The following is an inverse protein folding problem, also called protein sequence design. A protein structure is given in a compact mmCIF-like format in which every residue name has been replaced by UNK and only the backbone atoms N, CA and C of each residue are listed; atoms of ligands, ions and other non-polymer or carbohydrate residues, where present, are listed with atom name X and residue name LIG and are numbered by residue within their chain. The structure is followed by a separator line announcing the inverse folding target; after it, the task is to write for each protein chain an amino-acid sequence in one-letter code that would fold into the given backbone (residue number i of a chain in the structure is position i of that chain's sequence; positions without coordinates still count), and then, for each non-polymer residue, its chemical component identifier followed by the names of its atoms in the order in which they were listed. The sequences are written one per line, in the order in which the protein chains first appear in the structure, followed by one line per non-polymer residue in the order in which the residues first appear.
data_IF_816276028005
#
_entry.id   IF_816276028005
#
_cell.length_a   1.000
_cell.length_b   1.000
_cell.length_c   1.000
_cell.angle_alpha   90.00
_cell.angle_beta   90.00
_cell.angle_gamma   90.00
#
_symmetry.space_group_name_H-M   'P 1'
#
loop_
_entity.id
_entity.type
_entity.pdbx_description
1 polymer ?
#
# COMPACT_ATOMS: atom_id res chain seq x y z
N UNK A 1 13.08 -14.97 20.62
CA UNK A 1 12.96 -15.61 19.83
C UNK A 1 13.54 -14.59 19.16
N UNK A 2 14.49 -14.78 17.76
CA UNK A 2 14.76 -13.98 17.08
C UNK A 2 13.68 -13.15 16.04
N UNK A 3 13.09 -12.03 15.69
CA UNK A 3 12.56 -11.72 14.30
C UNK A 3 13.15 -12.08 13.41
N UNK A 4 12.12 -13.09 12.85
CA UNK A 4 13.57 -13.36 10.91
C UNK A 4 12.12 -12.66 10.36
N UNK A 5 13.06 -11.58 9.73
CA UNK A 5 12.46 -11.05 8.54
C UNK A 5 11.69 -11.74 7.65
N UNK A 6 10.27 -11.35 7.37
CA UNK A 6 9.40 -12.05 6.98
C UNK A 6 9.08 -11.55 5.24
N UNK A 7 8.80 -12.58 3.99
CA UNK A 7 8.73 -11.61 2.78
C UNK A 7 7.49 -12.58 2.26
N UNK A 8 6.70 -11.65 1.16
CA UNK A 8 5.57 -12.05 0.45
C UNK A 8 6.70 -12.41 -0.55
N UNK A 9 6.37 -13.81 -1.24
CA UNK A 9 6.07 -14.69 -1.97
C UNK A 9 5.40 -13.60 -3.30
N UNK A 10 6.37 -12.89 -4.41
CA UNK A 10 5.96 -12.18 -5.12
C UNK A 10 5.44 -13.17 -6.65
N UNK A 11 5.47 -14.14 -6.42
CA UNK A 11 5.02 -15.52 -7.50
C UNK A 11 3.42 -16.13 -7.05
N UNK A 12 3.58 -16.71 -5.73
CA UNK A 12 2.54 -17.21 -5.04
C UNK A 12 1.70 -16.74 -4.02
N UNK A 13 2.38 -15.22 -3.82
CA UNK A 13 1.62 -15.07 -2.32
C UNK A 13 2.13 -15.82 -1.28
N UNK A 14 3.01 -16.73 -1.15
CA UNK A 14 2.93 -17.36 0.76
C UNK A 14 4.20 -16.26 1.39
N UNK A 15 3.73 -16.30 2.50
CA UNK A 15 5.04 -15.37 3.25
C UNK A 15 5.98 -16.42 3.71
N UNK A 16 7.04 -15.81 3.85
CA UNK A 16 8.44 -17.06 4.03
C UNK A 16 9.50 -16.41 4.88
N UNK A 17 10.68 -16.92 5.04
CA UNK A 17 11.66 -16.06 5.73
C UNK A 17 12.74 -15.72 4.84
N UNK A 18 13.13 -15.87 3.67
CA UNK A 18 13.76 -15.26 2.95
C UNK A 18 13.02 -15.04 1.65
N UNK A 19 13.56 -14.52 0.66
CA UNK A 19 13.43 -14.14 -0.66
C UNK A 19 13.67 -15.47 -1.70
N UNK A 20 13.83 -16.75 -1.57
CA UNK A 20 13.74 -17.95 -2.32
C UNK A 20 12.14 -18.46 -1.23
N UNK A 21 11.37 -18.98 -2.05
CA UNK A 21 9.89 -18.80 -1.48
C UNK A 21 9.85 -20.66 -1.94
N UNK A 22 9.80 -20.98 -0.60
CA UNK A 22 9.61 -22.68 0.01
C UNK A 22 8.05 -23.11 -0.40
N UNK A 23 7.51 -22.39 -1.11
CA UNK A 23 6.16 -23.60 -1.62
C UNK A 23 6.28 -23.03 -3.13
N UNK A 24 7.25 -22.24 -4.03
CA UNK A 24 7.40 -22.73 -5.33
C UNK A 24 8.53 -22.34 -5.85
N UNK A 25 9.39 -21.96 -4.97
CA UNK A 25 11.00 -22.46 -5.11
C UNK A 25 11.04 -20.75 -6.30
N UNK A 26 10.44 -20.07 -6.30
CA UNK A 26 10.66 -19.05 -7.12
C UNK A 26 11.96 -17.98 -6.01
N UNK A 27 12.93 -17.45 -6.92
CA UNK A 27 13.78 -16.42 -6.04
C UNK A 27 12.75 -14.93 -6.57
N UNK A 28 13.06 -14.00 -5.50
CA UNK A 28 12.68 -12.65 -6.09
C UNK A 28 14.04 -12.20 -5.72
N UNK A 29 14.15 -11.10 -6.41
CA UNK A 29 15.23 -10.43 -6.65
C UNK A 29 15.17 -9.19 -5.47
N UNK A 30 16.09 -8.46 -4.40
CA UNK A 30 15.70 -7.59 -3.43
C UNK A 30 15.85 -6.96 -3.77
N UNK A 31 16.21 -6.09 -4.92
CA UNK A 31 16.37 -4.62 -5.38
C UNK A 31 14.78 -4.16 -5.75
N UNK A 32 14.42 -5.32 -6.61
CA UNK A 32 13.32 -5.34 -7.20
C UNK A 32 11.76 -5.27 -5.93
N UNK A 33 12.11 -6.34 -5.16
CA UNK A 33 11.36 -6.83 -3.78
C UNK A 33 11.33 -5.02 -3.23
N UNK A 34 12.25 -4.63 -2.84
CA UNK A 34 12.70 -3.22 -2.00
C UNK A 34 11.50 -2.38 -2.87
N UNK A 35 11.85 -1.80 -3.93
CA UNK A 35 11.04 -1.15 -4.66
C UNK A 35 9.68 -1.22 -5.01
N UNK A 36 8.84 -2.48 -4.79
CA UNK A 36 7.96 -2.51 -4.61
C UNK A 36 7.38 -2.97 -3.43
N UNK A 37 7.94 -3.32 -2.50
CA UNK A 37 7.74 -3.15 -0.86
C UNK A 37 7.73 -1.25 -0.40
N UNK A 38 8.89 -0.71 -1.20
CA UNK A 38 8.71 0.92 -1.10
C UNK A 38 7.55 1.74 -1.47
N UNK A 39 6.99 1.64 -2.53
CA UNK A 39 5.78 1.71 -3.39
C UNK A 39 4.98 1.30 -2.53
N UNK A 40 4.62 0.13 -2.22
CA UNK A 40 3.78 -0.70 -1.76
C UNK A 40 3.15 0.35 -0.01
N UNK A 41 4.14 0.09 0.39
CA UNK A 41 4.12 1.27 1.63
C UNK A 41 3.74 2.67 1.35
N UNK A 42 3.84 3.30 0.65
CA UNK A 42 3.27 4.59 0.07
C UNK A 42 2.14 4.46 -0.19
N UNK A 43 1.74 3.37 -0.94
CA UNK A 43 0.23 3.23 -1.62
C UNK A 43 -0.79 3.58 -0.78
N UNK A 44 -0.30 2.27 0.64
CA UNK A 44 -0.74 2.18 2.08
C UNK A 44 -1.38 3.73 2.45
N UNK A 45 -0.07 4.34 2.65
CA UNK A 45 -0.15 5.52 3.41
C UNK A 45 -0.63 6.33 3.49
N UNK A 46 -0.47 7.24 2.10
CA UNK A 46 -1.06 8.09 1.38
C UNK A 46 -2.29 7.48 0.98
N UNK A 47 -2.73 6.71 -0.18
CA UNK A 47 -3.50 5.83 -0.93
C UNK A 47 -4.98 5.17 -0.41
N UNK A 48 -4.67 4.75 0.86
CA UNK A 48 -5.36 4.08 1.72
C UNK A 48 -5.29 4.95 3.32
N UNK A 49 -4.70 5.36 3.93
CA UNK A 49 -4.79 5.25 6.33
C UNK A 49 -5.08 6.91 5.65
N UNK A 50 -4.35 7.99 5.19
CA UNK A 50 -4.42 9.27 5.19
C UNK A 50 -6.04 9.59 4.22
N UNK A 51 -6.19 9.07 3.53
CA UNK A 51 -7.84 9.22 2.55
C UNK A 51 -8.87 8.73 2.96
N UNK A 52 -8.31 7.72 4.18
CA UNK A 52 -9.60 7.26 5.30
C UNK A 52 -10.08 8.33 6.21
N UNK A 53 -9.05 9.13 6.83
CA UNK A 53 -9.38 9.84 7.73
C UNK A 53 -9.44 11.42 7.12
N UNK A 54 -9.19 11.81 6.13
CA UNK A 54 -9.48 12.83 5.20
C UNK A 54 -10.87 12.65 4.64
N UNK A 55 -11.48 11.53 4.14
CA UNK A 55 -12.47 11.66 3.58
C UNK A 55 -13.64 11.18 4.73
N UNK A 56 -13.36 11.01 5.79
CA UNK A 56 -14.12 11.32 7.12
C UNK A 56 -14.11 12.49 7.39
N UNK A 57 -13.63 12.93 7.86
CA UNK A 57 -13.64 15.22 8.18
C UNK A 57 -14.16 15.10 6.87
N UNK A 58 -14.07 15.14 5.68
CA UNK A 58 -14.87 16.04 4.94
C UNK A 58 -16.63 15.61 4.99
N UNK A 59 -16.97 14.49 5.27
CA UNK A 59 -18.03 14.08 5.43
C UNK A 59 -18.96 14.59 6.55
N UNK A 60 -17.66 14.80 7.68
CA UNK A 60 -18.60 15.36 8.83
C UNK A 60 -18.61 16.48 8.77
N UNK A 61 -17.56 17.81 8.11
CA UNK A 61 -17.35 18.88 8.72
C UNK A 61 -17.86 19.84 7.24
N UNK A 62 -17.28 18.28 6.05
CA UNK A 62 -17.52 19.63 4.46
C UNK A 62 -16.13 19.43 4.55
N UNK A 63 -15.21 20.32 4.90
CA UNK A 63 -13.37 19.78 4.93
C UNK A 63 -12.49 19.32 5.51
N UNK A 64 -11.31 19.54 5.29
CA UNK A 64 -10.62 19.16 5.94
C UNK A 64 -9.96 19.88 7.13
N UNK A 65 -10.13 19.52 8.86
CA UNK A 65 -10.01 20.54 9.43
C UNK A 65 -8.84 20.11 10.37
N UNK A 66 -8.03 19.20 10.23
CA UNK A 66 -6.68 18.68 10.87
C UNK A 66 -6.04 18.02 9.80
N UNK A 67 -4.85 18.10 10.11
CA UNK A 67 -3.86 17.14 9.32
C UNK A 67 -2.53 16.45 10.17
N UNK A 68 -3.37 14.85 9.57
CA UNK A 68 -2.15 14.60 10.76
C UNK A 68 -0.86 13.93 10.07
N UNK A 69 0.23 13.14 11.29
CA UNK A 69 1.32 12.85 11.08
C UNK A 69 0.94 11.22 11.68
N UNK A 70 0.49 10.53 11.09
CA UNK A 70 -0.30 9.52 10.98
C UNK A 70 1.00 7.97 11.19
N UNK A 71 0.61 7.13 11.53
CA UNK A 71 2.18 5.86 12.25
C UNK A 71 1.81 5.38 10.67
N UNK A 72 3.35 5.02 9.98
CA UNK A 72 3.78 4.24 8.92
C UNK A 72 3.25 2.79 9.07
N UNK A 73 2.66 2.67 7.92
CA UNK A 73 2.01 1.20 7.75
C UNK A 73 2.83 0.17 8.19
N UNK A 74 2.39 -1.16 8.76
CA UNK A 74 2.77 -2.36 8.68
C UNK A 74 3.18 -2.57 7.68
N UNK A 75 3.80 -4.11 7.61
CA UNK A 75 4.08 -5.40 7.39
C UNK A 75 3.37 -6.15 6.36
N UNK A 76 2.17 -6.15 7.05
CA UNK A 76 1.29 -6.52 6.64
C UNK A 76 0.23 -6.16 6.13
N UNK A 77 0.11 -4.67 5.86
CA UNK A 77 -0.91 -4.07 5.19
C UNK A 77 0.32 -3.81 3.86
N UNK A 78 1.64 -3.64 3.95
CA UNK A 78 2.36 -3.85 2.68
C UNK A 78 2.22 -5.14 2.18
N UNK A 79 2.27 -5.55 2.38
CA UNK A 79 2.02 -7.29 1.56
C UNK A 79 0.99 -7.47 0.92
N UNK A 80 -0.30 -7.01 1.71
CA UNK A 80 -1.73 -6.78 0.91
C UNK A 80 -1.89 -5.82 0.30
N UNK A 81 -1.19 -4.67 0.02
CA UNK A 81 -1.08 -3.73 -1.38
C UNK A 81 -0.39 -4.20 -2.16
N UNK A 82 0.87 -5.29 -2.15
CA UNK A 82 1.49 -6.01 -2.79
C UNK A 82 0.61 -6.76 -3.58
N UNK A 83 -0.69 -7.77 -3.39
CA UNK A 83 -1.61 -8.08 -3.91
C UNK A 83 -2.24 -7.34 -4.54
N UNK A 84 -2.87 -6.47 -3.86
CA UNK A 84 -3.94 -5.39 -4.89
C UNK A 84 -3.00 -4.78 -6.40
N UNK A 85 -1.97 -4.21 -6.22
CA UNK A 85 -1.20 -4.05 -7.12
C UNK A 85 -0.90 -4.88 -7.88
N UNK A 86 -0.89 -6.19 -7.25
CA UNK A 86 -0.57 -7.23 -8.47
C UNK A 86 -1.63 -7.53 -9.27
N UNK A 87 -2.95 -7.94 -8.94
CA UNK A 87 -4.24 -7.85 -9.36
C UNK A 87 -5.11 -6.75 -10.09
N UNK A 88 -4.41 -5.63 -10.26
CA UNK A 88 -4.70 -4.16 -10.69
C UNK A 88 -4.98 -4.85 -12.40
N UNK A 89 -3.84 -5.68 -12.64
CA UNK A 89 -4.41 -6.55 -14.52
C UNK A 89 -5.35 -7.44 -14.16
N UNK A 90 -6.65 -7.27 -14.28
CA UNK A 90 -7.14 -8.10 -14.56
C UNK A 90 -8.19 -8.79 -13.17
N UNK A 91 -9.57 -8.16 -12.59
CA UNK A 91 -10.35 -8.73 -11.97
C UNK A 91 -10.37 -9.65 -11.08
N UNK A 92 -9.01 -9.48 -10.27
CA UNK A 92 -8.81 -10.54 -9.20
C UNK A 92 -7.99 -9.71 -7.83
N UNK A 93 -7.86 -8.56 -8.55
CA UNK A 93 -7.25 -7.79 -7.03
C UNK A 93 -7.83 -8.34 -5.74
N UNK A 94 -8.96 -8.15 -5.79
CA UNK A 94 -9.38 -9.04 -4.13
C UNK A 94 -9.69 -10.15 -3.61
N UNK A 95 -9.35 -11.18 -4.91
CA UNK A 95 -9.13 -12.54 -4.59
C UNK A 95 -7.60 -12.72 -4.05
N UNK A 96 -6.60 -11.88 -4.65
CA UNK A 96 -5.01 -12.02 -4.15
C UNK A 96 -4.96 -11.65 -2.61
N UNK A 97 -5.98 -10.20 -2.38
CA UNK A 97 -5.45 -9.87 -1.21
C UNK A 97 -6.22 -10.37 -0.32
N UNK A 98 -7.45 -11.29 -0.55
CA UNK A 98 -7.61 -12.02 0.20
C UNK A 98 -7.40 -13.59 0.15
N UNK A 99 -6.47 -13.76 -0.68
CA UNK A 99 -5.67 -15.37 -0.24
C UNK A 99 -4.17 -14.80 0.21
N UNK A 100 -3.88 -13.47 0.11
CA UNK A 100 -2.76 -12.89 1.12
C UNK A 100 -3.22 -12.58 2.74
N UNK A 101 -4.25 -12.54 2.88
CA UNK A 101 -4.88 -11.96 4.17
C UNK A 101 -5.18 -13.51 4.91
N UNK A 102 -5.44 -14.77 4.22
CA UNK A 102 -5.08 -15.84 4.73
C UNK A 102 -3.92 -16.47 5.46
N UNK A 103 -2.89 -16.12 4.42
CA UNK A 103 -1.69 -16.73 4.35
C UNK A 103 -1.29 -15.51 6.12
N UNK A 104 -1.91 -14.27 6.18
CA UNK A 104 -1.64 -13.53 7.97
C UNK A 104 -2.38 -14.20 8.73
N UNK A 105 -3.52 -14.80 8.37
CA UNK A 105 -4.50 -14.99 9.56
C UNK A 105 -3.65 -16.67 9.75
N UNK A 106 -3.00 -17.34 8.92
CA UNK A 106 -2.55 -18.58 9.57
C UNK A 106 -1.03 -18.53 10.10
N UNK A 107 -0.71 -17.37 10.18
CA UNK A 107 0.35 -16.66 10.65
C UNK A 107 0.30 -16.55 12.21
N UNK A 108 -0.91 -15.98 12.42
CA UNK A 108 -1.22 -15.32 13.77
C UNK A 108 -2.32 -16.47 14.14
N UNK A 109 -2.93 -17.72 13.69
CA UNK A 109 -3.39 -18.86 14.11
C UNK A 109 -2.64 -19.23 15.49
N UNK A 110 -1.85 -19.21 16.00
CA UNK A 110 -1.09 -20.00 17.43
C UNK A 110 -1.37 -18.43 18.41
N UNK A 111 -1.31 -17.44 18.02
CA UNK A 111 -1.16 -16.54 18.82
C UNK A 111 -2.98 -15.89 19.19
N UNK A 112 -3.89 -16.51 18.22
CA UNK A 112 -5.13 -16.33 18.06
C UNK A 112 -5.99 -17.70 19.02
N UNK A 113 -5.41 -18.50 18.78
CA UNK A 113 -5.45 -20.02 19.98
C UNK A 113 -5.07 -19.82 20.91
N UNK A 114 -4.14 -19.12 21.45
CA UNK A 114 -3.89 -18.70 22.33
C UNK A 114 -3.68 -17.48 23.17
N UNK A 115 -4.59 -16.55 22.58
CA UNK A 115 -5.22 -15.22 23.26
C UNK A 115 -3.88 -14.17 23.30
N UNK A 116 -2.78 -14.40 22.79
CA UNK A 116 -1.84 -13.56 23.09
C UNK A 116 -1.63 -12.79 21.88
N UNK A 117 -2.62 -12.39 20.77
CA UNK A 117 -2.35 -11.09 20.02
C UNK A 117 -2.38 -9.70 20.36
N UNK A 118 -0.84 -8.85 20.42
CA UNK A 118 -0.70 -7.75 20.59
C UNK A 118 -2.37 -6.91 20.13
N UNK A 119 -2.72 -5.75 20.53
CA UNK A 119 -3.43 -5.01 19.64
C UNK A 119 -3.44 -4.69 18.48
N UNK A 120 -2.16 -4.19 17.55
CA UNK A 120 -2.33 -4.42 16.57
C UNK A 120 -2.11 -5.38 15.28
N UNK A 121 -1.91 -6.60 16.53
CA UNK A 121 -2.40 -8.12 15.49
C UNK A 121 -3.64 -8.44 15.74
N UNK A 122 -4.79 -8.07 16.46
CA UNK A 122 -6.24 -8.10 16.98
C UNK A 122 -6.56 -6.97 15.97
N UNK A 123 -6.18 -5.69 15.93
CA UNK A 123 -6.60 -5.13 14.77
C UNK A 123 -6.57 -5.47 13.39
N UNK A 124 -5.45 -6.09 12.82
CA UNK A 124 -4.97 -6.89 11.44
C UNK A 124 -6.36 -7.39 11.38
N UNK A 125 -6.54 -8.56 12.11
CA UNK A 125 -7.41 -9.60 12.11
C UNK A 125 -9.49 -9.53 12.13
N UNK A 126 -9.26 -8.09 12.62
CA UNK A 126 -11.02 -7.49 12.81
C UNK A 126 -10.60 -7.24 10.65
N UNK A 127 -9.40 -6.14 10.55
CA UNK A 127 -9.82 -5.53 9.22
C UNK A 127 -9.79 -7.09 8.17
N UNK A 128 -9.54 -7.97 8.34
CA UNK A 128 -9.12 -9.22 7.10
C UNK A 128 -10.45 -9.88 7.72
N UNK A 129 -11.07 -9.90 8.45
CA UNK A 129 -12.37 -10.34 8.87
C UNK A 129 -13.59 -9.65 7.92
N UNK A 130 -13.56 -8.14 7.98
CA UNK A 130 -14.55 -7.13 7.13
C UNK A 130 -14.15 -7.38 5.65
N UNK A 131 -14.81 -7.76 4.80
CA UNK A 131 -14.60 -8.30 3.65
C UNK A 131 -15.28 -6.64 2.81
N UNK A 132 -15.82 -5.39 3.63
CA UNK A 132 -16.09 -4.43 3.06
C UNK A 132 -14.71 -3.11 2.99
N UNK A 133 -13.97 -3.59 4.77
CA UNK A 133 -13.02 -3.00 4.68
C UNK A 133 -12.07 -3.15 3.26
N UNK A 134 -11.45 -4.75 3.27
CA UNK A 134 -10.71 -5.15 2.37
C UNK A 134 -10.88 -4.63 1.05
N UNK A 135 -12.23 -4.86 0.29
CA UNK A 135 -12.93 -4.38 -0.73
C UNK A 135 -12.54 -2.53 -1.33
N UNK A 136 -12.81 -1.71 0.24
CA UNK A 136 -12.38 -0.48 0.17
C UNK A 136 -10.66 -0.20 0.00
N UNK A 137 -9.87 -0.95 0.87
CA UNK A 137 -9.11 -1.37 0.51
C UNK A 137 -8.13 -1.40 -0.70
N UNK A 138 -8.29 -2.56 -1.04
CA UNK A 138 -7.84 -2.78 -2.82
C UNK A 138 -8.60 -1.65 -3.39
N UNK A 139 -9.55 -1.06 -3.61
CA UNK A 139 -9.78 0.44 -4.43
C UNK A 139 -9.21 1.43 -4.24
N UNK A 140 -8.90 1.08 -3.15
CA UNK A 140 -8.10 2.87 -2.95
C UNK A 140 -6.70 2.54 -3.20
N UNK A 141 -5.90 1.38 -3.11
CA UNK A 141 -4.49 0.67 -3.29
C UNK A 141 -4.33 1.42 -4.82
N UNK A 142 -5.41 0.64 -5.68
CA UNK A 142 -5.77 0.97 -7.21
C UNK A 142 -5.97 1.99 -7.88
N UNK A 143 -6.60 3.02 -7.25
CA UNK A 143 -6.81 4.55 -7.63
C UNK A 143 -5.64 5.08 -6.99
N UNK A 144 -5.16 5.06 -6.05
CA UNK A 144 -3.58 5.53 -6.17
C UNK A 144 -2.87 5.51 -6.91
N UNK A 145 -2.73 3.90 -7.46
CA UNK A 145 -1.83 3.41 -8.60
C UNK A 145 -2.48 3.87 -10.10
N UNK A 146 -3.62 3.89 -10.23
CA UNK A 146 -3.57 4.67 -11.32
C UNK A 146 -3.32 6.10 -11.19
N UNK A 147 -2.93 7.09 -10.29
CA UNK A 147 -3.31 8.09 -10.73
C UNK A 147 -5.01 8.91 -10.35
N UNK A 148 -5.91 7.57 -11.59
CA UNK A 148 -7.15 8.40 -11.28
C UNK A 148 -7.57 8.78 -10.21
N UNK A 149 -8.01 10.04 -9.49
CA UNK A 149 -8.89 10.29 -8.20
C UNK A 149 -10.24 10.57 -8.34
N UNK A 150 -10.94 9.77 -8.43
CA UNK A 150 -12.75 9.94 -8.01
C UNK A 150 -12.59 10.86 -6.54
N UNK A 151 -11.35 11.24 -6.01
CA UNK A 151 -11.66 11.70 -4.28
C UNK A 151 -12.17 13.23 -4.38
N UNK A 152 -12.76 13.45 -3.40
CA UNK A 152 -12.98 15.07 -2.95
C UNK A 152 -11.36 15.66 -3.32
N UNK A 153 -11.57 16.73 -4.23
CA UNK A 153 -10.41 17.63 -4.15
C UNK A 153 -10.14 18.18 -3.06
N UNK A 154 -10.39 18.42 -1.74
CA UNK A 154 -10.23 18.53 -0.79
C UNK A 154 -9.21 17.56 -0.40
N UNK A 155 -9.60 16.31 0.12
CA UNK A 155 -9.40 15.19 0.15
C UNK A 155 -7.29 15.11 -0.75
N UNK A 156 -7.57 15.33 -1.67
CA UNK A 156 -6.57 15.25 -3.03
C UNK A 156 -5.83 16.52 -2.65
N UNK A 157 -5.70 17.54 -2.05
CA UNK A 157 -4.78 18.42 -1.57
C UNK A 157 -4.07 18.33 -0.71
N UNK A 158 -5.17 17.50 0.39
CA UNK A 158 -4.60 17.29 1.82
C UNK A 158 -3.33 16.32 1.89
N UNK A 159 -3.65 15.16 1.23
CA UNK A 159 -2.75 14.07 1.09
C UNK A 159 -1.41 14.79 0.07
N UNK A 160 -1.68 15.06 -1.06
CA UNK A 160 -0.61 15.98 -1.76
C UNK A 160 0.30 16.52 -0.73
N UNK A 161 -0.15 17.38 0.36
CA UNK A 161 0.38 18.32 0.85
C UNK A 161 1.24 17.37 1.91
N UNK A 162 0.33 16.49 2.91
CA UNK A 162 1.31 15.32 3.72
C UNK A 162 2.11 14.99 3.01
N UNK A 163 2.12 14.54 1.17
CA UNK A 163 3.54 13.75 0.31
C UNK A 163 4.58 15.25 0.42
N UNK A 164 4.51 16.27 0.39
CA UNK A 164 5.29 17.55 0.45
C UNK A 164 5.97 17.56 1.93
N UNK A 165 5.32 17.46 2.73
CA UNK A 165 5.71 17.66 3.84
C UNK A 165 6.59 16.67 5.10
N UNK A 166 6.02 15.16 4.42
CA UNK A 166 7.42 13.99 4.60
C UNK A 166 8.63 13.76 3.72
N UNK A 167 8.79 14.78 2.29
CA UNK A 167 9.86 14.93 1.48
C UNK A 167 10.35 15.99 2.43
N UNK A 168 9.79 17.29 2.81
CA UNK A 168 10.67 18.26 3.09
C UNK A 168 11.06 17.82 4.43
N UNK A 169 10.66 17.06 5.51
CA UNK A 169 10.68 16.42 6.72
C UNK A 169 12.00 15.68 6.64
N UNK A 170 12.17 14.41 5.93
CA UNK A 170 12.82 13.32 5.54
C UNK A 170 14.16 13.80 4.95
N UNK A 171 14.29 14.45 3.45
CA UNK A 171 14.74 14.03 2.69
C UNK A 171 15.52 15.54 2.11
N UNK A 172 14.79 16.63 2.32
CA UNK A 172 15.00 18.11 2.49
C UNK A 172 15.29 19.07 3.90
N UNK A 173 15.86 17.81 4.70
CA UNK A 173 15.31 18.37 6.54
C UNK A 173 16.41 19.59 6.59
N UNK A 174 18.09 19.13 6.17
CA UNK A 174 18.87 19.80 6.11
C UNK A 174 19.01 21.30 5.24
N UNK A 175 18.37 21.20 4.49
CA UNK A 175 18.14 22.41 3.37
C UNK A 175 16.98 23.19 4.26
N UNK A 176 16.22 22.82 4.51
CA UNK A 176 14.97 23.15 5.06
C UNK A 176 15.35 23.65 6.15
N UNK A 177 15.27 23.27 6.77
CA UNK A 177 16.25 23.76 8.16
C UNK A 177 17.44 24.90 8.65
N UNK A 178 18.49 24.87 7.04
CA UNK A 178 19.06 25.71 6.62
C UNK A 178 18.35 26.96 6.05
N UNK A 179 17.22 27.07 5.21
CA UNK A 179 16.68 27.99 5.16
C UNK A 179 15.58 28.35 6.07
N UNK A 180 15.11 27.86 7.09
CA UNK A 180 14.62 28.55 8.17
C UNK A 180 15.37 29.55 9.02
N UNK A 181 16.72 28.94 9.36
CA UNK A 181 17.53 29.77 9.85
C UNK A 181 18.46 31.13 9.32
N UNK A 182 18.13 31.22 7.86
CA UNK A 182 19.07 32.02 7.36
C UNK A 182 18.05 33.14 6.55
N UNK A 183 16.76 32.99 6.05
CA UNK A 183 15.91 34.09 5.88
C UNK A 183 15.87 34.83 5.75
N UNK A 184 16.16 36.05 5.43
CA UNK A 184 15.92 37.19 5.29
C UNK A 184 14.69 37.33 4.73
N UNK A 185 13.68 37.71 5.45
CA UNK A 185 11.93 37.97 5.11
C UNK A 185 11.70 38.44 3.85
N UNK A 186 13.06 39.54 3.50
CA UNK A 186 12.12 39.72 2.45
C UNK A 186 13.05 38.90 0.60
N UNK A 187 13.50 38.02 1.34
CA UNK A 187 14.37 37.26 -0.29
C UNK A 187 13.71 35.74 -0.14
N UNK A 188 12.27 35.81 -0.81
CA UNK A 188 11.77 34.82 -0.85
C UNK A 188 12.22 33.37 -2.13
N UNK A 189 13.67 34.06 -3.02
CA UNK A 189 14.11 33.47 -3.95
C UNK A 189 14.50 32.05 -3.53
N UNK A 190 15.05 31.75 -2.66
CA UNK A 190 15.54 30.43 -1.78
C UNK A 190 14.42 29.74 -1.35
N UNK A 191 13.38 29.89 -0.64
CA UNK A 191 12.42 29.65 -0.49
C UNK A 191 11.36 28.97 -1.48
N UNK A 192 11.19 29.58 -2.33
CA UNK A 192 10.85 29.48 -3.68
C UNK A 192 11.74 27.93 -4.23
N UNK A 193 12.87 28.26 -4.86
CA UNK A 193 13.55 27.00 -5.09
C UNK A 193 13.44 26.04 -4.06
N UNK A 194 13.26 25.61 -2.84
CA UNK A 194 12.98 24.66 -2.48
C UNK A 194 11.88 24.20 -2.24
N UNK A 195 10.97 24.87 -2.21
CA UNK A 195 9.42 24.22 -2.13
C UNK A 195 9.60 23.51 -4.12
N UNK A 196 10.21 24.29 -4.96
CA UNK A 196 10.26 23.56 -6.18
C UNK A 196 10.76 22.18 -6.33
N UNK A 197 11.84 22.32 -5.32
CA UNK A 197 12.62 20.84 -4.96
C UNK A 197 11.80 19.81 -4.37
N UNK A 198 11.12 20.22 -3.43
CA UNK A 198 10.12 19.24 -3.04
C UNK A 198 9.40 19.00 -3.69
N UNK A 199 8.55 19.77 -4.40
CA UNK A 199 7.33 19.29 -5.59
C UNK A 199 8.11 18.71 -6.35
N UNK A 200 9.45 18.48 -6.91
CA UNK A 200 10.10 17.56 -8.12
C UNK A 200 10.19 16.33 -7.38
N UNK A 201 10.68 16.11 -5.77
CA UNK A 201 10.98 14.76 -5.54
C UNK A 201 9.55 14.29 -5.46
N UNK A 202 8.82 15.14 -4.52
CA UNK A 202 7.51 13.82 -4.57
C UNK A 202 6.58 13.61 -5.70
N UNK A 203 6.88 14.33 -6.96
CA UNK A 203 6.38 14.26 -8.07
C UNK A 203 6.63 13.27 -8.89
N UNK A 204 8.55 13.17 -8.59
CA UNK A 204 9.24 11.88 -8.57
C UNK A 204 8.60 10.87 -8.36
N UNK A 205 8.88 10.57 -6.77
CA UNK A 205 8.25 9.31 -5.86
C UNK A 205 6.75 9.00 -6.83
N UNK A 206 5.73 9.85 -6.99
CA UNK A 206 4.66 8.92 -7.46
C UNK A 206 4.47 8.89 -8.63
N UNK A 207 5.72 9.24 -9.77
CA UNK A 207 5.98 8.59 -10.73
C UNK A 207 6.54 7.13 -10.84
N UNK A 208 7.63 6.97 -10.02
CA UNK A 208 8.25 5.89 -9.24
C UNK A 208 7.14 4.51 -9.35
N UNK A 209 6.38 4.32 -9.83
CA UNK A 209 5.65 3.43 -9.81
C UNK A 209 5.67 2.29 -10.44
N UNK A 210 5.57 0.91 -10.10
CA UNK A 210 5.97 -0.33 -11.13
C UNK A 210 5.12 -0.25 -12.27
N UNK A 211 5.75 -0.79 -13.30
CA UNK A 211 5.19 -0.83 -14.46
C UNK A 211 3.92 -2.07 -14.52
N UNK A 212 2.93 -1.34 -15.26
CA UNK A 212 2.26 -2.54 -15.27
C UNK A 212 2.51 -3.82 -15.56
N UNK A 213 3.41 -3.97 -16.64
CA UNK A 213 3.77 -5.03 -16.60
C UNK A 213 4.72 -6.31 -15.63
N UNK A 214 5.95 -5.33 -14.84
CA UNK A 214 6.09 -5.20 -13.44
C UNK A 214 4.81 -6.05 -12.57
N UNK A 215 3.75 -5.19 -12.63
CA UNK A 215 2.39 -6.09 -11.44
C UNK A 215 2.45 -6.85 -12.06
N UNK A 216 1.80 -7.00 -13.59
CA UNK A 216 1.06 -7.98 -14.14
C UNK A 216 2.03 -9.69 -13.78
N UNK A 217 3.34 -9.31 -13.88
CA UNK A 217 4.53 -10.60 -13.38
C UNK A 217 3.94 -10.68 -11.73
N UNK A 218 3.47 -9.89 -11.23
CA UNK A 218 3.34 -10.35 -9.54
C UNK A 218 2.19 -11.85 -9.75
N UNK A 219 2.40 -12.16 -8.36
CA UNK A 219 1.27 -13.30 -8.42
C UNK A 219 0.72 -14.13 -9.51
N UNK A 220 1.81 -14.56 -10.34
CA UNK A 220 1.89 -15.55 -11.20
C UNK A 220 0.88 -16.53 -11.05
N UNK A 221 1.58 -17.78 -10.66
CA UNK A 221 0.78 -19.02 -10.23
C UNK A 221 -0.06 -18.77 -9.90
N UNK A 222 -0.86 -17.77 -8.55
CA UNK A 222 -1.98 -17.42 -8.17
C UNK A 222 -3.33 -16.98 -8.81
N UNK A 223 -2.55 -16.05 -9.78
CA UNK A 223 -3.34 -15.40 -10.82
C UNK A 223 -4.26 -16.90 -12.00
N UNK A 224 -3.12 -17.74 -12.33
CA UNK A 224 -3.72 -18.79 -12.92
C UNK A 224 -4.17 -19.93 -12.21
N UNK A 225 -4.48 -20.08 -11.47
CA UNK A 225 -5.12 -21.16 -10.52
C UNK A 225 -6.15 -20.08 -10.28
N UNK A 226 -6.51 -18.94 -9.90
CA UNK A 226 -7.86 -18.48 -9.18
C UNK A 226 -8.49 -18.02 -10.93
N UNK A 227 -7.76 -18.15 -12.30
CA UNK A 227 -8.30 -18.05 -13.73
C UNK A 227 -8.42 -19.44 -13.86
N UNK A 228 -8.17 -20.30 -13.67
CA UNK A 228 -8.69 -21.97 -13.70
C UNK A 228 -10.28 -22.15 -12.77
N UNK A 229 -10.03 -21.56 -11.44
CA UNK A 229 -11.48 -22.19 -11.00
C UNK A 229 -12.45 -21.53 -11.11
N UNK A 230 -12.36 -19.93 -11.82
CA UNK A 230 -13.42 -19.40 -12.53
C UNK A 230 -14.11 -19.84 -13.49
N UNK A 231 -13.30 -20.41 -14.27
CA UNK A 231 -13.50 -21.63 -15.90
C UNK A 231 -14.01 -22.22 -15.30
N UNK A 232 -14.24 -23.24 -14.56
CA UNK A 232 -14.58 -23.95 -13.81
C UNK A 232 -15.77 -24.09 -13.62
N UNK A 233 -15.84 -23.01 -12.31
CA UNK A 233 -17.26 -22.66 -11.79
C UNK A 233 -18.38 -22.67 -13.25
N UNK A 234 -18.01 -21.66 -14.44
CA UNK A 234 -18.45 -21.17 -15.30
C UNK A 234 -19.20 -22.60 -16.19
N UNK A 235 -18.14 -23.92 -16.32
CA UNK A 235 -18.49 -24.77 -17.03
C UNK A 235 -19.66 -25.45 -16.07
N UNK A 236 -19.38 -25.39 -14.81
CA UNK A 236 -20.36 -25.96 -14.12
C UNK A 236 -21.91 -25.38 -13.74
N UNK A 237 -21.82 -24.27 -13.78
CA UNK A 237 -23.05 -23.53 -13.83
C UNK A 237 -23.78 -23.20 -15.75
N UNK A 238 -23.04 -23.61 -16.54
CA UNK A 238 -23.74 -24.12 -17.72
C UNK A 238 -23.98 -25.13 -18.14
N UNK A 239 -23.63 -26.41 -17.04
CA UNK A 239 -24.29 -28.12 -17.40
C UNK A 239 -25.64 -28.40 -16.24
N UNK A 240 -25.88 -26.38 -16.00
CA UNK A 240 -27.17 -26.80 -14.91
C UNK A 240 -28.54 -26.40 -15.47
N UNK A 241 -28.33 -25.80 -17.24
CA UNK A 241 -29.15 -24.87 -17.69
C UNK A 241 -29.34 -25.75 -18.81
#
# INVERSE_FOLDING_TARGET
MSNSIKYLCTNCGHINDSLLCQNCQNRTDESEYKKLSDYARRAVYYGYTYRVEYEDQVSKNGEVTVKFSLFQPDTWHEWLAMAALSGFVGTYATDLVKYVGKQILTLLKPKIDNKTLTDKEQDMVNFLSDNNQLNKFTIYINNYYAGVSTIDKKVEEAIIEEEFADVASEEMKDEFANLLGKSDPNDKSGIIEVFRKIAKVAGQKRREKPSVDETRALLKILKKELKKDKQTKKKRKKKKK
#
